data_IF_264503667027
#
_entry.id   IF_264503667027
#
_cell.length_a   1.000
_cell.length_b   1.000
_cell.length_c   1.000
_cell.angle_alpha   90.00
_cell.angle_beta   90.00
_cell.angle_gamma   90.00
#
_symmetry.space_group_name_H-M   'P 1'
#
loop_
_entity.id
_entity.type
_entity.pdbx_description
1 polymer ?
#
# COMPACT_ATOMS: atom_id res chain seq x y z
N UNK A 1 0.64 24.46 -2.76
CA UNK A 1 1.14 23.27 -1.63
C UNK A 1 1.87 22.29 -2.69
N UNK A 2 3.17 22.39 -3.03
CA UNK A 2 3.69 21.33 -4.05
C UNK A 2 3.11 19.86 -3.71
N UNK A 3 3.04 18.82 -4.25
CA UNK A 3 2.24 17.65 -4.37
C UNK A 3 3.50 16.64 -4.77
N UNK A 4 3.77 15.87 -3.65
CA UNK A 4 4.57 14.82 -4.41
C UNK A 4 4.22 13.33 -4.52
N UNK A 5 5.11 12.70 -5.75
CA UNK A 5 4.47 11.42 -6.32
C UNK A 5 5.82 10.59 -6.64
N UNK A 6 5.51 9.30 -6.16
CA UNK A 6 6.31 8.14 -7.17
C UNK A 6 6.00 7.31 -8.26
N UNK A 7 7.09 7.62 -8.82
CA UNK A 7 7.21 7.00 -10.17
C UNK A 7 8.20 5.62 -10.08
N UNK A 8 7.76 4.51 -9.85
CA UNK A 8 8.34 3.33 -10.34
C UNK A 8 8.63 3.11 -11.42
N UNK A 9 9.89 2.33 -11.75
CA UNK A 9 10.66 1.86 -12.98
C UNK A 9 11.49 0.89 -12.46
N UNK A 10 11.48 -0.41 -13.63
CA UNK A 10 12.02 -0.96 -13.51
C UNK A 10 13.54 -0.99 -13.83
N UNK A 11 14.27 -1.04 -13.71
CA UNK A 11 16.01 -1.34 -14.28
C UNK A 11 16.90 -2.51 -14.61
N UNK A 12 17.46 -2.37 -15.49
CA UNK A 12 17.97 -3.44 -16.19
C UNK A 12 19.71 -3.59 -16.30
N UNK A 13 20.34 -3.70 -14.81
CA UNK A 13 21.79 -3.55 -14.67
C UNK A 13 22.07 -4.50 -15.17
N UNK A 14 23.42 -4.34 -15.19
CA UNK A 14 24.76 -4.96 -16.00
C UNK A 14 25.06 -6.23 -14.65
N UNK A 15 25.83 -7.19 -14.75
CA UNK A 15 26.08 -8.49 -13.84
C UNK A 15 27.20 -7.55 -12.46
N UNK A 16 28.15 -6.54 -13.25
CA UNK A 16 28.69 -5.27 -11.80
C UNK A 16 27.73 -4.43 -11.75
N UNK A 17 26.98 -4.15 -11.95
CA UNK A 17 26.25 -2.91 -11.46
C UNK A 17 25.51 -3.93 -10.39
N UNK A 18 24.26 -4.85 -10.67
CA UNK A 18 23.49 -5.69 -9.55
C UNK A 18 24.57 -6.05 -8.55
N UNK A 19 25.51 -6.92 -8.81
CA UNK A 19 26.57 -6.92 -7.67
C UNK A 19 27.06 -5.66 -6.52
N UNK A 20 27.24 -4.60 -7.27
CA UNK A 20 27.39 -3.10 -6.38
C UNK A 20 25.86 -2.62 -5.93
N UNK A 21 24.84 -3.09 -6.35
CA UNK A 21 23.46 -2.86 -5.64
C UNK A 21 22.98 -3.47 -4.77
N UNK A 22 23.81 -4.74 -4.91
CA UNK A 22 23.53 -6.14 -3.57
C UNK A 22 24.42 -5.18 -2.47
N UNK A 23 25.39 -4.82 -2.76
CA UNK A 23 26.36 -4.61 -1.60
C UNK A 23 26.11 -3.09 -0.77
N UNK A 24 25.33 -2.03 -1.90
CA UNK A 24 24.94 -1.07 -1.13
C UNK A 24 23.40 -1.61 -0.43
N UNK A 25 22.71 -2.81 -0.83
CA UNK A 25 21.49 -2.73 -0.02
C UNK A 25 22.19 -3.46 1.55
N UNK A 26 23.51 -4.21 1.03
CA UNK A 26 24.04 -5.24 2.57
C UNK A 26 23.94 -3.80 3.36
N UNK A 27 24.86 -3.42 3.06
CA UNK A 27 25.75 -1.89 3.88
C UNK A 27 24.35 -1.06 4.41
N UNK A 28 23.64 -0.91 3.17
CA UNK A 28 22.27 0.18 4.32
C UNK A 28 21.37 -0.84 5.31
N UNK A 29 21.77 -2.23 5.54
CA UNK A 29 21.13 -3.07 6.22
C UNK A 29 21.68 -3.74 7.23
N UNK A 30 23.83 -3.29 7.37
CA UNK A 30 24.26 -3.20 8.12
C UNK A 30 24.14 -1.67 9.79
N UNK A 31 24.69 -0.88 8.38
CA UNK A 31 23.55 0.61 8.96
C UNK A 31 22.72 0.62 10.16
N UNK A 32 21.50 -0.23 9.41
CA UNK A 32 20.20 0.22 10.25
C UNK A 32 20.08 -0.93 11.23
N UNK A 33 20.99 -2.12 11.32
CA UNK A 33 21.39 -2.75 12.56
C UNK A 33 22.05 -2.21 13.40
N UNK A 34 23.53 -1.87 13.16
CA UNK A 34 23.97 -1.31 13.92
C UNK A 34 23.74 -0.20 14.86
N UNK A 35 22.65 0.96 13.49
CA UNK A 35 22.00 2.11 14.87
C UNK A 35 21.47 1.53 15.61
N UNK A 36 20.47 0.54 15.07
CA UNK A 36 19.16 -0.54 16.58
C UNK A 36 19.93 -0.55 17.13
N UNK A 37 21.62 -1.30 17.23
CA UNK A 37 21.79 -2.09 18.44
C UNK A 37 22.30 -0.79 19.43
N UNK A 38 23.04 0.48 19.11
CA UNK A 38 22.97 1.29 19.91
C UNK A 38 22.54 1.97 20.52
N UNK A 39 21.29 2.05 19.50
CA UNK A 39 20.01 2.56 20.45
C UNK A 39 19.45 1.41 21.72
N UNK A 40 19.72 0.74 21.71
CA UNK A 40 19.14 -0.26 22.54
C UNK A 40 20.24 -0.96 23.62
N UNK A 41 21.22 -0.53 23.03
CA UNK A 41 22.75 -0.71 24.25
C UNK A 41 22.04 0.78 24.97
N UNK A 42 22.04 1.76 24.67
CA UNK A 42 21.48 2.80 25.44
C UNK A 42 20.27 3.11 26.33
N UNK A 43 19.22 2.16 25.86
CA UNK A 43 17.91 2.08 26.63
C UNK A 43 18.72 1.13 28.01
N UNK A 44 19.46 0.15 27.45
CA UNK A 44 19.63 -0.88 28.58
C UNK A 44 20.60 -0.66 29.41
N UNK A 45 21.23 0.19 29.27
CA UNK A 45 22.12 1.45 30.47
C UNK A 45 21.88 2.16 31.07
N UNK A 46 20.43 2.27 30.35
CA UNK A 46 19.32 3.57 31.33
C UNK A 46 19.68 5.13 30.77
N UNK A 47 20.30 4.89 29.72
CA UNK A 47 20.35 6.37 29.38
C UNK A 47 19.56 6.98 28.38
N UNK A 48 19.31 8.18 28.37
CA UNK A 48 18.31 8.93 26.69
C UNK A 48 18.58 8.22 25.90
N UNK A 49 17.76 7.90 25.28
CA UNK A 49 18.45 7.26 23.65
C UNK A 49 18.09 8.32 22.61
N UNK A 50 19.35 9.09 21.94
CA UNK A 50 19.32 9.67 20.86
C UNK A 50 18.71 8.56 19.59
N UNK A 51 17.58 8.69 19.10
CA UNK A 51 17.25 8.22 17.72
C UNK A 51 16.76 9.15 16.43
N UNK A 52 17.24 10.26 16.54
CA UNK A 52 17.06 11.66 15.57
C UNK A 52 17.57 10.82 14.56
N UNK A 53 17.72 11.53 12.97
CA UNK A 53 18.58 10.92 11.86
C UNK A 53 20.02 11.49 12.08
N UNK A 54 19.56 12.82 12.55
CA UNK A 54 20.82 13.39 13.07
C UNK A 54 22.19 12.88 13.54
N UNK A 55 21.40 12.68 14.82
CA UNK A 55 22.47 11.94 15.92
C UNK A 55 23.19 10.53 15.35
N UNK A 56 21.81 9.34 15.16
CA UNK A 56 22.37 8.26 14.31
C UNK A 56 23.35 8.31 13.64
N UNK A 57 23.17 9.68 12.46
CA UNK A 57 24.21 10.12 11.33
C UNK A 57 25.64 10.22 12.01
N UNK A 58 25.94 11.30 13.01
CA UNK A 58 26.81 11.76 13.92
C UNK A 58 27.54 10.58 14.18
N UNK A 59 26.52 9.45 15.20
CA UNK A 59 27.70 8.53 15.66
C UNK A 59 27.72 7.52 14.61
N UNK A 60 27.41 7.30 13.39
CA UNK A 60 27.38 6.59 12.81
C UNK A 60 28.97 6.78 12.20
N UNK A 61 29.41 8.26 11.61
CA UNK A 61 30.32 9.08 11.30
C UNK A 61 31.23 8.70 12.37
N UNK A 62 31.29 9.26 13.45
CA UNK A 62 32.41 8.42 14.43
C UNK A 62 32.79 7.21 14.19
N UNK A 63 31.83 6.13 14.19
CA UNK A 63 32.03 4.56 14.17
C UNK A 63 32.14 3.93 13.53
N UNK A 64 31.89 4.59 12.11
CA UNK A 64 32.48 3.57 11.18
C UNK A 64 33.48 3.23 10.14
N UNK A 65 34.65 2.97 11.03
CA UNK A 65 35.80 2.84 10.78
C UNK A 65 35.91 1.85 11.11
N UNK A 66 35.66 1.55 12.76
CA UNK A 66 35.73 0.65 13.56
C UNK A 66 34.79 -0.24 13.89
N UNK A 67 33.37 -0.01 13.15
CA UNK A 67 31.81 -1.09 12.92
C UNK A 67 32.47 -2.08 11.26
N UNK A 68 32.63 -1.17 10.38
CA UNK A 68 33.05 -1.54 8.96
C UNK A 68 34.02 -2.02 8.68
N UNK A 69 34.32 -3.14 9.30
CA UNK A 69 35.38 -3.77 9.15
C UNK A 69 35.24 -5.14 9.31
N UNK A 70 35.85 -5.70 7.95
CA UNK A 70 35.89 -7.22 7.18
C UNK A 70 37.02 -7.93 8.42
N UNK A 71 36.36 -8.59 9.16
CA UNK A 71 37.15 -9.47 10.67
C UNK A 71 37.75 -10.40 10.16
N UNK A 72 37.94 -10.89 8.88
CA UNK A 72 38.98 -12.04 8.22
C UNK A 72 40.36 -11.12 7.58
N UNK A 73 40.71 -9.67 6.94
CA UNK A 73 41.03 -8.93 6.04
C UNK A 73 41.70 -7.90 6.98
N UNK A 74 40.84 -7.31 8.00
CA UNK A 74 41.16 -6.26 8.42
C UNK A 74 40.51 -5.24 8.20
N UNK A 75 40.20 -5.01 6.66
CA UNK A 75 40.05 -3.99 5.64
C UNK A 75 38.27 -3.34 6.12
N UNK A 76 38.70 -2.01 5.83
CA UNK A 76 37.70 -1.29 6.20
C UNK A 76 37.11 -1.23 4.86
N UNK A 77 35.02 -1.56 4.61
CA UNK A 77 34.58 -1.82 3.49
C UNK A 77 33.51 -0.71 3.27
N UNK A 78 32.90 0.08 4.29
CA UNK A 78 32.31 1.14 4.02
C UNK A 78 32.44 2.17 2.68
N UNK A 79 33.59 2.19 2.39
CA UNK A 79 34.03 3.75 1.14
C UNK A 79 33.93 2.66 -0.18
N UNK A 80 33.06 1.82 0.36
CA UNK A 80 33.04 1.03 -1.08
C UNK A 80 31.42 1.13 -1.71
N UNK A 81 30.93 1.82 -0.94
CA UNK A 81 29.32 2.36 -0.86
C UNK A 81 29.22 3.15 -0.95
N UNK A 82 28.40 4.41 -1.49
CA UNK A 82 27.72 5.59 -1.16
C UNK A 82 27.28 5.83 0.53
N UNK A 83 27.88 6.76 0.74
CA UNK A 83 27.65 7.37 1.91
C UNK A 83 26.11 7.73 2.33
N UNK A 84 25.05 8.08 0.86
CA UNK A 84 23.29 7.36 0.99
C UNK A 84 23.00 6.62 1.56
N UNK A 85 23.75 5.91 1.06
CA UNK A 85 22.56 4.27 1.61
C UNK A 85 22.85 3.93 2.90
N UNK A 86 24.05 4.36 3.83
CA UNK A 86 23.94 4.10 5.18
C UNK A 86 23.34 5.58 6.01
N UNK A 87 22.98 6.21 5.06
CA UNK A 87 22.28 7.74 5.64
C UNK A 87 20.86 7.54 5.09
N UNK A 88 21.05 6.73 4.41
CA UNK A 88 19.02 6.34 4.11
C UNK A 88 18.40 5.66 4.81
N UNK A 89 19.48 4.26 5.35
CA UNK A 89 18.94 3.04 6.20
C UNK A 89 19.05 3.76 7.77
N UNK A 90 19.99 4.75 8.10
CA UNK A 90 19.34 5.05 9.37
C UNK A 90 18.14 6.54 9.52
N UNK A 91 17.92 7.22 8.82
CA UNK A 91 16.88 7.71 8.49
C UNK A 91 15.63 7.15 8.11
N UNK A 92 15.57 6.13 7.74
CA UNK A 92 14.80 4.85 8.10
C UNK A 92 14.67 3.97 9.37
N UNK A 93 15.45 3.66 10.27
CA UNK A 93 15.29 3.50 11.36
C UNK A 93 14.77 4.74 12.41
N UNK A 94 15.03 5.85 12.42
CA UNK A 94 14.56 6.78 12.91
C UNK A 94 13.34 7.24 12.89
N UNK A 95 13.05 7.43 11.42
CA UNK A 95 11.11 7.16 10.64
C UNK A 95 10.24 5.79 12.27
N UNK A 96 11.18 4.93 12.29
CA UNK A 96 10.69 3.67 12.92
C UNK A 96 10.23 4.03 14.16
N UNK A 97 11.13 5.07 14.63
CA UNK A 97 11.48 5.14 16.15
C UNK A 97 10.19 5.98 16.43
N UNK A 98 10.26 7.20 15.57
CA UNK A 98 9.21 7.91 15.54
C UNK A 98 7.63 7.59 15.58
N UNK A 99 7.75 6.20 14.49
CA UNK A 99 6.51 5.86 14.11
C UNK A 99 6.03 5.53 15.23
N UNK A 100 6.84 4.41 15.89
CA UNK A 100 6.36 3.38 17.67
C UNK A 100 6.20 4.17 18.51
N UNK A 101 6.95 5.12 18.62
CA UNK A 101 6.83 6.59 19.47
C UNK A 101 5.23 7.21 19.85
N UNK A 102 4.84 7.39 18.76
CA UNK A 102 3.92 8.02 17.91
C UNK A 102 2.29 7.42 18.15
N UNK A 103 2.75 5.88 17.82
CA UNK A 103 1.82 4.97 18.02
C UNK A 103 1.58 4.68 19.04
N UNK A 104 2.79 4.56 20.30
CA UNK A 104 2.60 4.40 21.74
C UNK A 104 1.43 5.48 22.19
N UNK A 105 1.79 6.58 21.98
CA UNK A 105 1.45 8.03 22.53
C UNK A 105 -0.17 8.17 21.87
N UNK A 106 -0.80 7.38 21.25
CA UNK A 106 -1.93 7.55 20.08
C UNK A 106 -2.11 8.88 19.72
N UNK A 107 -0.91 9.59 19.28
CA UNK A 107 -0.55 10.11 18.22
C UNK A 107 -0.98 9.67 16.99
N UNK A 108 -0.78 8.50 16.07
CA UNK A 108 -0.94 7.94 15.24
C UNK A 108 -2.31 7.34 14.58
N UNK A 109 -2.40 7.63 13.77
CA UNK A 109 -4.22 6.47 13.12
C UNK A 109 -3.41 5.19 12.45
N UNK A 110 -4.37 4.32 12.49
CA UNK A 110 -4.25 3.13 11.85
C UNK A 110 -3.16 2.19 12.98
N UNK A 111 -3.00 0.82 12.39
CA UNK A 111 -2.59 -0.06 13.23
C UNK A 111 -1.53 0.60 14.25
N UNK A 112 -1.22 -0.38 15.72
CA UNK A 112 -0.09 0.15 16.35
C UNK A 112 0.70 -0.72 15.56
N UNK A 113 2.18 0.25 15.81
CA UNK A 113 3.29 0.55 14.99
C UNK A 113 4.21 -0.41 16.38
N UNK A 114 4.92 -1.59 16.25
CA UNK A 114 5.80 -2.24 17.12
C UNK A 114 7.13 -1.31 17.36
N UNK A 115 7.82 -1.69 17.96
CA UNK A 115 9.48 -1.47 17.97
C UNK A 115 10.00 -1.66 16.97
N UNK A 116 11.38 -0.96 16.23
CA UNK A 116 11.46 -1.70 15.47
C UNK A 116 12.54 -2.98 15.41
N UNK A 117 12.55 -3.80 14.45
CA UNK A 117 13.71 -5.14 14.28
C UNK A 117 15.03 -5.00 14.17
N UNK A 118 15.52 -6.05 14.09
CA UNK A 118 16.44 -6.32 13.51
C UNK A 118 16.45 -6.74 12.16
N UNK A 119 16.77 -6.15 10.96
CA UNK A 119 16.97 -6.91 9.60
C UNK A 119 17.62 -7.76 8.97
N UNK A 120 16.87 -9.10 8.63
CA UNK A 120 18.02 -9.78 8.43
C UNK A 120 18.16 -10.13 6.81
N UNK A 121 19.15 -10.97 6.43
CA UNK A 121 19.37 -11.46 4.69
C UNK A 121 18.09 -11.48 4.43
N UNK A 122 17.24 -12.37 4.63
CA UNK A 122 15.53 -12.37 4.09
C UNK A 122 14.85 -10.94 3.74
N UNK A 123 15.32 -9.86 4.75
CA UNK A 123 14.60 -8.82 4.13
C UNK A 123 14.71 -8.25 2.69
N UNK A 124 13.72 -7.51 2.58
CA UNK A 124 14.02 -7.01 0.91
C UNK A 124 15.35 -5.85 0.60
N UNK A 125 16.13 -6.41 -0.28
CA UNK A 125 16.89 -5.68 -0.30
C UNK A 125 16.78 -4.27 -1.24
N UNK A 126 16.88 -3.04 -0.52
CA UNK A 126 16.77 -1.82 -0.63
C UNK A 126 17.91 -0.87 0.12
N UNK A 127 17.83 0.38 -0.63
CA UNK A 127 18.44 1.17 -0.51
C UNK A 127 17.86 2.64 -0.94
N UNK A 128 18.87 3.97 -0.47
CA UNK A 128 18.15 5.26 -0.90
C UNK A 128 18.72 5.82 -1.43
N UNK A 129 18.90 6.94 -2.32
CA UNK A 129 20.20 8.48 -2.33
C UNK A 129 18.73 9.57 -2.16
N UNK A 130 19.48 10.56 -1.50
CA UNK A 130 18.65 12.02 -1.54
C UNK A 130 19.77 13.10 -2.31
N UNK A 131 20.75 12.23 -2.86
CA UNK A 131 21.51 13.72 -3.19
C UNK A 131 22.98 12.80 -4.23
N UNK A 132 23.11 13.38 -4.81
CA UNK A 132 24.60 12.75 -6.01
C UNK A 132 24.15 12.12 -6.74
N UNK A 133 23.11 11.63 -7.49
CA UNK A 133 22.43 10.96 -8.58
C UNK A 133 21.79 11.97 -9.61
N UNK A 134 22.01 11.36 -10.81
CA UNK A 134 21.51 12.72 -12.12
C UNK A 134 20.28 11.28 -12.71
N UNK A 135 19.28 12.61 -12.88
CA UNK A 135 17.90 12.36 -13.71
C UNK A 135 18.42 12.14 -15.16
N UNK A 136 17.40 11.15 -15.58
CA UNK A 136 17.66 11.06 -17.43
C UNK A 136 17.33 12.31 -17.87
N UNK A 137 18.12 13.01 -18.99
CA UNK A 137 17.65 14.16 -19.86
C UNK A 137 17.27 13.19 -21.19
N UNK A 138 16.91 14.60 -22.07
CA UNK A 138 16.20 14.06 -23.36
C UNK A 138 17.32 13.64 -24.07
N UNK A 139 18.84 13.81 -23.95
CA UNK A 139 19.47 12.88 -24.72
C UNK A 139 20.05 11.52 -24.03
N UNK A 140 19.70 11.46 -22.92
CA UNK A 140 19.56 9.65 -22.45
C UNK A 140 18.39 9.95 -21.02
N UNK A 141 16.90 9.63 -22.12
CA UNK A 141 15.99 9.54 -21.23
C UNK A 141 15.44 7.79 -20.24
N UNK A 142 16.45 6.87 -20.68
CA UNK A 142 16.24 5.64 -19.96
C UNK A 142 18.08 5.76 -19.21
N UNK A 143 18.54 6.96 -18.96
CA UNK A 143 19.69 6.22 -18.16
C UNK A 143 19.29 6.93 -16.98
N UNK A 144 19.49 6.85 -15.71
CA UNK A 144 19.74 6.68 -14.46
C UNK A 144 21.09 6.80 -13.61
N UNK A 145 21.86 7.63 -13.51
CA UNK A 145 23.22 7.99 -12.95
C UNK A 145 22.89 7.64 -11.45
N UNK A 146 23.66 6.42 -10.99
CA UNK A 146 23.70 6.38 -9.61
C UNK A 146 24.84 6.09 -8.63
N UNK A 147 25.08 7.13 -7.43
CA UNK A 147 26.33 7.32 -7.04
C UNK A 147 27.13 5.92 -6.70
N UNK A 148 28.50 5.58 -7.03
CA UNK A 148 29.28 4.82 -6.93
C UNK A 148 28.61 3.02 -7.62
N UNK A 149 27.47 3.60 -8.51
CA UNK A 149 27.39 1.99 -9.47
C UNK A 149 27.17 2.27 -11.20
N UNK A 150 27.21 3.92 -11.45
CA UNK A 150 26.67 4.49 -12.03
C UNK A 150 25.69 4.73 -13.46
N UNK A 151 25.87 4.79 -14.66
CA UNK A 151 24.35 4.57 -15.61
C UNK A 151 24.02 3.16 -15.22
N UNK A 152 22.54 3.20 -14.65
CA UNK A 152 21.87 2.29 -15.16
C UNK A 152 20.88 2.34 -16.09
N UNK A 153 20.14 1.48 -16.80
CA UNK A 153 19.82 1.69 -18.03
C UNK A 153 18.14 1.55 -17.43
N UNK A 154 17.03 2.25 -17.58
CA UNK A 154 15.38 1.70 -16.88
C UNK A 154 14.78 1.45 -18.48
N UNK A 155 14.32 0.25 -18.05
CA UNK A 155 13.08 -0.23 -19.37
C UNK A 155 12.20 0.74 -19.85
N UNK A 156 12.01 1.94 -19.04
CA UNK A 156 11.27 2.95 -19.28
C UNK A 156 11.61 4.06 -19.72
N UNK A 157 10.79 4.92 -20.81
CA UNK A 157 11.51 6.68 -20.76
C UNK A 157 11.35 7.02 -19.50
N UNK A 158 12.18 7.18 -18.54
CA UNK A 158 11.83 7.90 -17.16
C UNK A 158 12.21 9.62 -17.50
N UNK A 159 12.62 9.99 -18.26
CA UNK A 159 12.43 11.42 -18.95
C UNK A 159 11.08 12.12 -18.72
N UNK A 160 10.49 11.06 -19.68
CA UNK A 160 8.96 11.89 -19.97
C UNK A 160 7.91 11.76 -19.30
N UNK A 161 8.11 10.73 -17.89
CA UNK A 161 7.52 10.03 -16.82
C UNK A 161 7.79 10.92 -15.76
N UNK A 162 8.61 11.80 -15.51
CA UNK A 162 9.52 12.61 -14.62
C UNK A 162 9.33 14.45 -15.02
N UNK A 163 9.22 14.66 -16.43
CA UNK A 163 9.31 15.31 -17.18
C UNK A 163 7.98 16.71 -16.38
N UNK A 164 8.35 17.66 -16.11
CA UNK A 164 8.31 19.21 -15.47
C UNK A 164 7.93 18.66 -13.52
N UNK A 165 8.96 17.64 -13.11
CA UNK A 165 9.22 17.35 -12.34
C UNK A 165 10.45 17.90 -11.70
N UNK A 166 10.30 18.17 -10.31
CA UNK A 166 11.90 18.05 -9.60
C UNK A 166 12.00 16.64 -9.14
N UNK A 167 13.49 15.69 -9.49
CA UNK A 167 13.39 14.18 -8.37
C UNK A 167 14.17 14.67 -7.15
N UNK A 168 13.94 14.23 -6.08
CA UNK A 168 13.77 14.74 -4.70
C UNK A 168 14.59 13.27 -4.37
N UNK A 169 14.29 11.98 -4.65
CA UNK A 169 14.87 10.98 -4.34
C UNK A 169 14.75 9.82 -4.75
N UNK A 170 15.87 9.12 -4.93
CA UNK A 170 15.31 7.26 -5.25
C UNK A 170 15.86 6.76 -4.69
N UNK A 171 14.15 5.59 -4.21
CA UNK A 171 14.80 4.29 -3.84
C UNK A 171 14.85 3.10 -4.52
N UNK A 172 16.19 2.84 -4.48
CA UNK A 172 16.41 1.42 -5.50
C UNK A 172 15.98 0.08 -4.54
N UNK A 173 15.44 -1.25 -5.16
CA UNK A 173 14.86 -2.40 -4.36
C UNK A 173 14.57 -3.35 -5.59
N UNK A 174 15.11 -4.30 -4.64
CA UNK A 174 15.39 -5.94 -5.45
C UNK A 174 13.41 -6.52 -5.17
N UNK A 175 12.98 -6.73 -5.99
CA UNK A 175 11.68 -7.47 -5.85
C UNK A 175 11.64 -8.85 -7.21
N UNK A 176 11.53 -10.17 -6.61
CA UNK A 176 11.33 -11.21 -7.31
C UNK A 176 12.38 -11.54 -8.57
N UNK A 177 14.09 -10.82 -8.09
CA UNK A 177 15.10 -11.05 -8.75
C UNK A 177 15.51 -9.87 -9.95
N UNK A 178 14.20 -8.67 -9.64
CA UNK A 178 14.41 -7.90 -10.70
C UNK A 178 14.66 -6.31 -9.61
N UNK A 179 15.19 -5.45 -10.35
CA UNK A 179 15.79 -4.29 -9.50
C UNK A 179 14.80 -3.10 -10.04
N UNK A 180 14.45 -2.08 -9.43
CA UNK A 180 13.39 -1.41 -9.22
C UNK A 180 14.32 0.04 -8.69
N UNK A 181 13.47 1.09 -9.24
CA UNK A 181 13.75 2.46 -8.98
C UNK A 181 12.56 2.83 -8.72
N UNK A 182 12.28 3.33 -7.29
CA UNK A 182 11.20 4.68 -6.91
C UNK A 182 11.72 6.26 -6.61
N UNK A 183 11.57 6.87 -7.81
CA UNK A 183 11.83 8.10 -8.01
C UNK A 183 10.61 9.07 -6.99
N UNK A 184 11.20 9.44 -6.35
CA UNK A 184 9.89 10.50 -5.85
C UNK A 184 10.27 11.90 -6.16
N UNK A 185 9.17 12.22 -6.64
CA UNK A 185 9.27 13.51 -7.41
C UNK A 185 8.16 14.81 -6.88
N UNK A 186 8.80 15.65 -7.43
CA UNK A 186 7.76 16.93 -6.54
C UNK A 186 7.23 17.84 -7.95
N UNK A 187 6.03 17.99 -7.82
CA UNK A 187 5.77 18.90 -8.68
C UNK A 187 4.91 19.86 -8.32
N UNK A 188 4.99 21.00 -9.26
CA UNK A 188 3.90 22.19 -8.55
C UNK A 188 2.43 21.85 -9.04
N UNK A 189 1.36 22.36 -8.43
CA UNK A 189 0.04 21.68 -8.40
C UNK A 189 -0.42 22.63 -9.60
N UNK A 190 -0.54 21.49 -10.89
CA UNK A 190 -1.29 22.00 -12.18
C UNK A 190 -2.69 21.89 -11.71
N UNK A 191 -2.85 22.82 -11.88
CA UNK A 191 -5.04 23.22 -12.34
C UNK A 191 -5.22 21.77 -12.59
N UNK A 192 -6.44 21.11 -11.92
CA UNK A 192 -6.92 20.05 -12.14
C UNK A 192 -7.33 20.33 -13.58
N UNK A 193 -7.20 19.24 -14.47
CA UNK A 193 -7.42 19.79 -16.32
C UNK A 193 -8.93 20.03 -16.01
N UNK A 194 -9.22 20.94 -16.90
CA UNK A 194 -10.44 21.68 -16.77
C UNK A 194 -11.07 20.65 -17.93
N UNK A 195 -11.14 19.65 -18.52
CA UNK A 195 -11.87 18.96 -19.44
C UNK A 195 -13.01 18.63 -19.01
N UNK A 196 -14.02 18.64 -19.90
CA UNK A 196 -15.14 18.64 -18.91
C UNK A 196 -15.07 17.05 -19.14
N UNK A 197 -16.05 16.51 -17.81
CA UNK A 197 -16.11 15.87 -17.36
C UNK A 197 -17.75 15.18 -17.43
N UNK A 198 -17.72 13.88 -17.74
CA UNK A 198 -19.16 13.26 -17.74
C UNK A 198 -19.91 13.66 -16.09
N UNK A 199 -21.29 13.80 -15.46
CA UNK A 199 -21.49 13.85 -14.56
C UNK A 199 -21.15 12.57 -13.64
N UNK A 200 -22.12 12.70 -12.66
CA UNK A 200 -22.11 11.16 -11.13
C UNK A 200 -21.84 9.88 -12.28
N UNK A 201 -21.04 9.50 -11.69
CA UNK A 201 -21.61 7.78 -11.82
C UNK A 201 -21.53 7.06 -10.57
N UNK A 202 -22.06 6.45 -10.28
CA UNK A 202 -22.47 5.15 -9.15
C UNK A 202 -21.04 3.32 -9.91
N UNK A 203 -20.80 3.14 -8.76
CA UNK A 203 -19.98 1.72 -9.23
C UNK A 203 -20.09 0.80 -8.23
N UNK A 204 -20.68 -0.06 -9.14
CA UNK A 204 -20.61 -1.67 -7.79
C UNK A 204 -19.31 -2.62 -7.91
N UNK A 205 -18.80 -2.13 -6.96
CA UNK A 205 -17.06 -3.58 -6.69
C UNK A 205 -18.10 -4.80 -6.31
N UNK A 206 -17.23 -6.15 -7.32
CA UNK A 206 -17.86 -7.21 -7.37
C UNK A 206 -16.34 -8.16 -7.49
N UNK A 207 -16.65 -9.61 -7.07
CA UNK A 207 -15.68 -10.23 -7.25
C UNK A 207 -15.72 -10.78 -8.98
N UNK A 208 -17.25 -11.04 -9.29
CA UNK A 208 -17.28 -11.50 -10.83
C UNK A 208 -16.63 -10.83 -11.87
N UNK A 209 -17.27 -9.38 -12.12
CA UNK A 209 -16.53 -7.96 -12.21
C UNK A 209 -16.00 -7.28 -11.11
N UNK A 210 -14.86 -6.63 -11.52
CA UNK A 210 -14.26 -5.39 -11.05
C UNK A 210 -14.79 -4.88 -10.43
N UNK A 211 -15.95 -4.12 -11.56
CA UNK A 211 -16.66 -2.70 -11.17
C UNK A 211 -17.52 -2.88 -12.48
N UNK A 212 -19.01 -2.77 -11.74
CA UNK A 212 -19.56 -2.47 -12.81
C UNK A 212 -20.50 -1.04 -12.72
N UNK A 213 -20.42 0.12 -13.75
CA UNK A 213 -20.60 1.18 -13.72
C UNK A 213 -22.52 1.40 -14.05
N UNK A 214 -22.78 2.56 -13.65
CA UNK A 214 -24.26 2.90 -13.63
C UNK A 214 -24.86 3.25 -14.74
N UNK A 215 -23.88 3.76 -15.85
CA UNK A 215 -23.84 3.40 -17.42
C UNK A 215 -24.10 2.31 -18.00
N UNK A 216 -23.55 1.09 -17.38
CA UNK A 216 -23.62 -0.33 -17.65
C UNK A 216 -22.23 -0.29 -18.55
N UNK A 217 -21.22 0.11 -18.29
CA UNK A 217 -19.76 -0.24 -18.76
C UNK A 217 -19.23 -1.32 -17.17
N UNK A 218 -18.51 -2.30 -17.64
CA UNK A 218 -18.45 -3.27 -17.02
C UNK A 218 -16.72 -3.59 -17.19
N UNK A 219 -15.89 -3.53 -15.93
CA UNK A 219 -14.79 -3.18 -15.90
C UNK A 219 -14.88 -5.05 -15.70
N UNK A 220 -13.85 -6.29 -16.33
CA UNK A 220 -13.25 -7.06 -15.81
C UNK A 220 -12.63 -7.67 -14.74
N UNK A 221 -12.75 -8.46 -14.10
CA UNK A 221 -12.06 -9.05 -12.93
C UNK A 221 -10.91 -10.00 -13.85
N UNK A 222 -9.23 -9.66 -13.75
CA UNK A 222 -8.39 -10.17 -14.06
C UNK A 222 -8.45 -11.72 -13.53
N UNK A 223 -8.44 -11.75 -12.63
CA UNK A 223 -8.74 -12.89 -11.32
C UNK A 223 -7.58 -13.68 -11.05
N UNK A 224 -6.77 -12.77 -10.77
CA UNK A 224 -4.84 -12.84 -11.62
C UNK A 224 -4.19 -14.02 -10.79
N UNK A 225 -5.15 -14.32 -9.23
CA UNK A 225 -4.23 -15.19 -8.13
C UNK A 225 -4.78 -16.68 -8.95
N UNK A 226 -6.59 -16.61 -9.55
CA UNK A 226 -6.99 -17.71 -9.77
C UNK A 226 -6.24 -18.63 -11.12
N UNK A 227 -6.14 -18.00 -11.94
CA UNK A 227 -5.16 -17.59 -13.20
C UNK A 227 -3.65 -18.64 -12.80
N UNK A 228 -3.14 -17.94 -12.13
CA UNK A 228 -2.23 -18.66 -11.58
C UNK A 228 -2.00 -20.01 -10.76
N UNK A 229 -2.87 -20.03 -10.03
CA UNK A 229 -3.16 -20.64 -8.93
C UNK A 229 -2.34 -22.36 -9.02
N UNK A 230 -2.62 -23.05 -9.82
CA UNK A 230 -2.20 -24.82 -10.34
C UNK A 230 -0.45 -23.79 -10.32
N UNK A 231 0.22 -23.34 -11.07
CA UNK A 231 1.73 -23.27 -11.22
C UNK A 231 2.03 -22.60 -10.25
N UNK A 232 1.78 -21.45 -9.19
CA UNK A 232 1.88 -21.08 -8.00
C UNK A 232 2.11 -22.95 -6.91
N UNK A 233 0.77 -23.26 -7.37
CA UNK A 233 0.99 -24.68 -5.70
C UNK A 233 1.86 -25.38 -6.55
N UNK A 234 2.25 -25.80 -7.83
CA UNK A 234 3.27 -26.40 -8.41
C UNK A 234 4.78 -25.94 -7.72
N UNK A 235 5.15 -24.96 -8.28
CA UNK A 235 6.40 -23.73 -7.71
C UNK A 235 6.60 -24.08 -5.84
N UNK A 236 5.55 -23.76 -5.04
CA UNK A 236 5.57 -24.37 -3.99
C UNK A 236 6.03 -25.82 -3.49
N UNK A 237 5.41 -26.61 -3.78
CA UNK A 237 5.22 -27.88 -3.50
C UNK A 237 6.94 -28.33 -4.33
N UNK A 238 7.11 -27.84 -5.42
CA UNK A 238 9.23 -27.56 -6.07
C UNK A 238 9.32 -27.85 -4.88
N UNK A 239 9.69 -26.05 -4.15
CA UNK A 239 9.98 -25.25 -3.57
C UNK A 239 10.43 -25.98 -2.13
N UNK A 240 9.41 -27.18 -1.86
CA UNK A 240 9.20 -27.37 -0.21
C UNK A 240 10.45 -28.64 -0.15
N UNK A 241 9.86 -29.24 -1.02
CA UNK A 241 11.36 -30.65 -1.74
C UNK A 241 12.72 -30.23 -1.75
N UNK A 242 13.48 -29.51 -1.43
CA UNK A 242 14.46 -28.55 -1.74
C UNK A 242 14.81 -28.15 -0.10
N UNK A 243 16.50 -28.97 -0.31
CA UNK A 243 17.58 -28.59 1.09
C UNK A 243 17.66 -27.12 1.47
N UNK A 244 17.65 -27.13 2.50
CA UNK A 244 17.79 -25.54 3.04
C UNK A 244 19.22 -25.31 2.87
N UNK A 245 19.46 -24.19 2.28
CA UNK A 245 20.53 -23.91 2.02
C UNK A 245 21.22 -23.80 1.01
N UNK A 246 20.78 -25.24 -0.15
CA UNK A 246 21.04 -24.98 -1.48
C UNK A 246 20.70 -24.16 -2.33
N UNK A 247 21.71 -24.25 -3.40
CA UNK A 247 21.74 -23.07 -4.33
C UNK A 247 20.13 -23.60 -5.28
N UNK A 248 19.76 -24.73 -5.27
CA UNK A 248 19.00 -25.58 -6.17
C UNK A 248 17.37 -24.94 -4.91
N UNK A 249 17.18 -24.27 -3.91
CA UNK A 249 16.38 -24.15 -3.47
C UNK A 249 16.15 -22.38 -3.17
N UNK A 250 17.22 -21.61 -3.56
CA UNK A 250 17.34 -20.42 -3.98
C UNK A 250 16.94 -20.30 -5.47
N UNK A 251 17.10 -20.70 -6.32
CA UNK A 251 16.38 -20.72 -7.70
C UNK A 251 14.49 -21.17 -7.87
N UNK A 252 14.39 -22.15 -6.80
CA UNK A 252 12.79 -22.44 -6.45
C UNK A 252 12.33 -21.12 -5.55
N UNK A 253 12.66 -21.24 -4.92
CA UNK A 253 12.39 -19.59 -3.94
C UNK A 253 12.27 -18.38 -4.78
N UNK A 254 13.23 -18.04 -6.06
CA UNK A 254 13.00 -16.91 -6.67
C UNK A 254 12.01 -17.26 -7.66
N UNK A 255 11.69 -18.33 -8.15
CA UNK A 255 10.53 -18.92 -9.20
C UNK A 255 8.79 -18.63 -8.48
N UNK A 256 9.42 -18.72 -7.20
CA UNK A 256 7.57 -19.03 -6.70
C UNK A 256 7.21 -17.03 -6.27
N UNK A 257 8.41 -16.46 -5.82
CA UNK A 257 8.62 -14.86 -5.76
C UNK A 257 8.22 -13.97 -7.23
N UNK A 258 8.60 -14.93 -8.43
CA UNK A 258 8.47 -13.86 -9.43
C UNK A 258 6.97 -14.79 -9.77
N UNK A 259 6.27 -15.67 -9.59
CA UNK A 259 5.12 -15.95 -9.95
C UNK A 259 3.94 -15.40 -8.81
N UNK A 260 4.43 -14.94 -7.77
CA UNK A 260 3.43 -13.88 -6.66
C UNK A 260 3.67 -12.67 -7.24
N UNK A 261 5.03 -11.85 -7.71
CA UNK A 261 5.03 -10.85 -8.45
C UNK A 261 4.58 -10.38 -9.42
N UNK A 262 4.34 -11.42 -10.56
CA UNK A 262 3.36 -11.51 -11.75
C UNK A 262 1.86 -11.24 -11.00
N UNK A 263 1.15 -12.30 -10.36
CA UNK A 263 0.02 -11.78 -9.63
C UNK A 263 -0.23 -10.45 -9.42
N UNK A 264 0.31 -9.94 -8.12
CA UNK A 264 0.68 -8.80 -8.36
C UNK A 264 0.39 -7.35 -9.05
N UNK A 265 1.19 -8.04 -10.21
CA UNK A 265 1.16 -6.53 -10.69
C UNK A 265 0.40 -6.83 -11.84
N UNK A 266 -0.64 -8.11 -12.12
CA UNK A 266 -2.07 -7.69 -13.35
C UNK A 266 -2.85 -7.48 -12.48
N UNK A 267 -2.96 -7.52 -10.98
CA UNK A 267 -3.78 -7.00 -10.40
C UNK A 267 -4.04 -5.53 -10.39
N UNK A 268 -2.67 -5.04 -9.66
CA UNK A 268 -2.43 -3.82 -10.13
C UNK A 268 -2.28 -2.90 -11.26
N UNK A 269 -2.49 -3.59 -12.33
CA UNK A 269 -2.43 -2.53 -13.34
C UNK A 269 -4.05 -2.71 -13.89
N UNK A 270 -4.74 -3.53 -13.69
CA UNK A 270 -6.28 -4.03 -13.81
C UNK A 270 -6.83 -2.97 -13.29
N UNK A 271 -6.18 -2.60 -11.70
CA UNK A 271 -7.28 -1.05 -10.58
C UNK A 271 -6.34 -0.45 -11.50
N UNK A 272 -5.15 -0.24 -11.68
CA UNK A 272 -4.60 1.15 -11.85
C UNK A 272 -5.75 1.72 -13.38
N UNK A 273 -5.56 1.19 -14.11
CA UNK A 273 -6.23 1.44 -15.19
C UNK A 273 -7.61 1.67 -14.86
N UNK A 274 -8.45 0.71 -14.24
CA UNK A 274 -9.72 0.72 -14.14
C UNK A 274 -9.92 2.49 -13.49
N UNK A 275 -9.50 2.72 -12.12
CA UNK A 275 -9.25 3.76 -10.99
C UNK A 275 -9.23 5.22 -12.18
N UNK A 276 -7.63 5.12 -12.99
CA UNK A 276 -7.69 6.50 -13.93
C UNK A 276 -8.52 6.97 -14.60
N UNK A 277 -9.15 5.65 -15.79
CA UNK A 277 -10.14 5.83 -16.38
C UNK A 277 -11.42 6.68 -15.28
N UNK A 278 -11.89 5.93 -14.61
CA UNK A 278 -13.12 6.48 -14.10
C UNK A 278 -12.58 7.53 -13.31
N UNK A 279 -11.62 8.23 -12.62
CA UNK A 279 -11.52 9.40 -12.19
C UNK A 279 -11.04 10.60 -12.98
N UNK A 280 -10.83 10.02 -14.24
CA UNK A 280 -10.51 11.04 -15.56
C UNK A 280 -11.71 10.71 -16.37
N UNK A 281 -12.95 10.63 -16.44
CA UNK A 281 -13.82 10.75 -16.79
C UNK A 281 -14.98 11.03 -16.12
N UNK A 282 -15.80 11.00 -15.14
CA UNK A 282 -16.23 11.62 -14.47
C UNK A 282 -16.11 12.78 -13.33
N UNK A 283 -16.79 13.14 -13.38
CA UNK A 283 -17.26 14.64 -11.85
C UNK A 283 -16.98 14.31 -10.57
N UNK A 284 -17.89 13.28 -10.54
CA UNK A 284 -18.22 12.61 -9.46
C UNK A 284 -18.19 10.59 -9.20
N UNK A 285 -18.01 10.17 -7.82
CA UNK A 285 -17.13 8.81 -8.21
C UNK A 285 -18.34 8.06 -7.45
N UNK A 286 -19.45 7.64 -7.21
CA UNK A 286 -19.96 7.23 -6.10
C UNK A 286 -19.75 5.42 -5.54
N UNK A 287 -19.29 5.40 -4.42
CA UNK A 287 -18.88 4.09 -3.90
C UNK A 287 -19.59 3.16 -3.20
N UNK A 288 -19.76 2.02 -3.05
CA UNK A 288 -20.41 1.51 -1.21
C UNK A 288 -19.49 1.61 0.07
N UNK A 289 -19.38 1.99 0.85
CA UNK A 289 -18.90 2.07 1.74
C UNK A 289 -18.34 0.08 2.12
N UNK A 290 -17.91 -0.77 1.69
CA UNK A 290 -17.67 -1.95 1.99
C UNK A 290 -16.84 -2.09 3.27
N UNK A 291 -17.16 -2.73 3.49
CA UNK A 291 -16.30 -3.52 4.56
C UNK A 291 -15.58 -5.06 4.64
N UNK A 292 -14.44 -4.65 3.57
CA UNK A 292 -13.43 -5.40 2.94
C UNK A 292 -12.74 -6.72 4.33
N UNK A 293 -12.03 -5.97 5.36
CA UNK A 293 -11.97 -6.84 6.25
C UNK A 293 -13.22 -7.64 7.11
N UNK A 294 -14.00 -8.01 7.03
CA UNK A 294 -15.36 -8.68 7.13
C UNK A 294 -15.40 -9.21 6.31
N UNK A 295 -15.23 -8.71 5.31
CA UNK A 295 -15.25 -9.94 4.11
C UNK A 295 -14.33 -10.94 3.85
N UNK A 296 -13.40 -10.29 4.61
CA UNK A 296 -12.14 -11.50 4.32
C UNK A 296 -12.15 -12.45 5.32
N UNK A 297 -12.55 -12.42 6.05
CA UNK A 297 -12.45 -13.54 7.48
C UNK A 297 -13.69 -14.16 7.18
N UNK A 298 -14.51 -14.42 5.73
CA UNK A 298 -15.45 -15.08 5.04
C UNK A 298 -14.38 -15.96 4.56
N UNK A 299 -14.02 -17.44 5.09
CA UNK A 299 -13.14 -18.38 4.43
C UNK A 299 -13.36 -18.58 2.83
N UNK A 300 -14.78 -18.95 2.64
CA UNK A 300 -15.44 -19.16 1.37
C UNK A 300 -15.25 -18.05 0.46
N UNK A 301 -15.21 -16.40 0.71
CA UNK A 301 -15.15 -15.52 -0.44
C UNK A 301 -13.38 -14.76 0.17
N UNK A 302 -12.75 -15.19 0.72
CA UNK A 302 -11.54 -14.56 1.39
C UNK A 302 -10.61 -14.78 0.19
N UNK A 303 -10.31 -15.86 -0.38
CA UNK A 303 -9.38 -15.66 -1.65
C UNK A 303 -10.16 -15.03 -2.49
N UNK A 304 -11.13 -14.88 -3.19
CA UNK A 304 -11.78 -14.04 -4.20
C UNK A 304 -11.71 -12.26 -3.98
N UNK A 305 -12.35 -12.67 -2.87
CA UNK A 305 -12.56 -10.38 -2.26
C UNK A 305 -10.44 -10.43 -2.34
N UNK A 306 -9.75 -11.28 -1.44
CA UNK A 306 -8.47 -10.57 -1.43
C UNK A 306 -7.84 -10.49 -2.85
N UNK A 307 -8.37 -11.20 -4.15
CA UNK A 307 -7.53 -11.37 -5.23
C UNK A 307 -8.15 -9.87 -5.89
N UNK A 308 -9.82 -9.70 -6.08
CA UNK A 308 -9.89 -8.51 -6.17
C UNK A 308 -9.50 -7.35 -6.23
N UNK A 309 -9.04 -7.41 -4.67
CA UNK A 309 -8.41 -5.99 -4.06
C UNK A 309 -9.28 -4.74 -3.69
N UNK A 310 -10.33 -5.35 -3.68
CA UNK A 310 -11.36 -4.09 -3.15
C UNK A 310 -11.05 -2.57 -2.79
N UNK A 311 -10.14 -3.24 -1.61
CA UNK A 311 -9.51 -2.18 -0.98
C UNK A 311 -8.81 -1.15 -1.49
N UNK A 312 -7.49 -1.54 -1.84
CA UNK A 312 -6.85 -1.03 -3.22
C UNK A 312 -7.54 -0.42 -4.15
N UNK A 313 -8.39 -0.75 -4.52
CA UNK A 313 -9.09 0.01 -5.94
C UNK A 313 -10.06 1.42 -5.41
N UNK A 314 -10.89 0.97 -3.83
CA UNK A 314 -11.45 2.15 -3.21
C UNK A 314 -9.98 3.22 -2.57
N UNK A 315 -8.66 2.81 -2.41
CA UNK A 315 -7.34 3.66 -1.83
C UNK A 315 -6.89 4.42 -3.09
N UNK A 316 -7.11 3.82 -4.33
CA UNK A 316 -6.63 4.47 -5.74
C UNK A 316 -7.87 5.89 -6.21
N UNK A 317 -9.07 5.44 -5.92
CA UNK A 317 -9.77 6.26 -6.25
C UNK A 317 -9.88 7.33 -5.42
N UNK A 318 -9.42 7.12 -3.96
CA UNK A 318 -9.59 8.37 -2.94
C UNK A 318 -8.46 9.47 -3.71
N UNK A 319 -7.30 8.85 -3.90
CA UNK A 319 -6.46 10.00 -4.06
C UNK A 319 -6.09 10.17 -5.75
N UNK A 320 -6.84 9.51 -6.42
CA UNK A 320 -7.03 9.58 -7.65
C UNK A 320 -8.37 11.03 -8.22
N UNK A 321 -9.05 11.00 -7.50
CA UNK A 321 -10.53 11.86 -7.59
C UNK A 321 -10.09 13.35 -7.09
N UNK A 322 -8.96 13.21 -6.13
CA UNK A 322 -8.68 14.38 -5.59
C UNK A 322 -8.02 15.00 -6.52
N UNK A 323 -6.99 14.16 -7.31
CA UNK A 323 -5.83 14.70 -8.23
C UNK A 323 -6.44 15.22 -9.85
N UNK A 324 -7.59 14.80 -9.78
CA UNK A 324 -8.79 15.14 -11.22
C UNK A 324 -9.29 16.11 -10.95
N UNK A 325 -9.35 16.53 -9.73
CA UNK A 325 -10.56 17.26 -9.11
C UNK A 325 -12.03 16.82 -9.28
N UNK A 326 -12.37 15.77 -9.26
CA UNK A 326 -13.50 14.28 -9.38
C UNK A 326 -13.96 14.74 -7.66
N UNK A 327 -14.94 14.63 -7.35
CA UNK A 327 -15.41 13.92 -6.03
C UNK A 327 -15.52 12.93 -5.85
N UNK A 328 -15.53 12.14 -4.71
CA UNK A 328 -15.70 10.99 -4.23
C UNK A 328 -16.43 10.66 -2.92
N UNK A 329 -17.63 9.80 -3.37
CA UNK A 329 -18.81 9.96 -2.49
C UNK A 329 -18.77 8.68 -2.43
N UNK A 330 -19.07 8.38 -1.15
CA UNK A 330 -19.13 6.64 -0.45
C UNK A 330 -20.51 6.61 0.72
N UNK A 331 -21.10 5.43 -0.01
CA UNK A 331 -22.21 5.69 0.25
C UNK A 331 -22.26 4.75 1.34
N UNK A 332 -23.49 4.17 2.41
CA UNK A 332 -23.62 3.76 3.53
C UNK A 332 -23.89 2.57 3.54
N UNK A 333 -22.48 1.28 4.18
CA UNK A 333 -22.60 0.10 3.70
C UNK A 333 -23.92 -0.79 3.87
N UNK A 334 -24.90 -0.24 4.54
CA UNK A 334 -25.87 -1.06 4.82
C UNK A 334 -27.16 -0.49 3.92
N UNK A 335 -26.75 0.79 3.02
CA UNK A 335 -28.01 0.55 1.84
C UNK A 335 -27.96 -0.39 0.95
N UNK A 336 -29.14 -0.80 1.01
CA UNK A 336 -29.61 -2.18 0.01
C UNK A 336 -29.73 -1.63 -1.34
N UNK A 337 -28.58 -1.17 -2.05
CA UNK A 337 -28.33 -1.40 -3.32
C UNK A 337 -28.76 -2.26 -4.41
N UNK A 338 -28.52 -3.39 -4.25
CA UNK A 338 -28.56 -4.02 -4.89
C UNK A 338 -30.04 -4.88 -4.60
N UNK A 339 -30.62 -4.38 -3.74
CA UNK A 339 -32.19 -4.87 -3.35
C UNK A 339 -33.29 -3.96 -4.22
N UNK A 340 -32.68 -2.47 -3.75
CA UNK A 340 -33.44 -1.54 -4.20
C UNK A 340 -34.07 -1.76 -5.69
N UNK A 341 -34.92 -1.20 -6.58
CA UNK A 341 -35.38 -1.02 -7.26
C UNK A 341 -34.96 0.26 -8.09
N UNK A 342 -34.00 0.22 -9.02
CA UNK A 342 -33.26 1.62 -10.20
C UNK A 342 -34.64 2.31 -10.58
N UNK A 343 -35.82 1.88 -11.02
CA UNK A 343 -37.02 2.72 -11.45
C UNK A 343 -37.89 2.99 -10.33
N UNK A 344 -38.09 2.41 -9.44
CA UNK A 344 -39.28 2.55 -8.62
C UNK A 344 -39.22 2.56 -7.12
N UNK A 345 -37.85 2.41 -6.76
CA UNK A 345 -37.57 2.96 -5.29
C UNK A 345 -37.66 1.58 -4.23
N UNK A 346 -38.77 0.33 -4.83
CA UNK A 346 -38.88 -0.57 -4.08
C UNK A 346 -38.12 -1.39 -3.53
N UNK A 347 -37.85 -1.87 -2.08
CA UNK A 347 -36.93 -2.51 -1.65
C UNK A 347 -37.32 -4.23 -1.77
N UNK A 348 -36.45 -4.96 -2.05
CA UNK A 348 -37.28 -6.70 -2.27
C UNK A 348 -36.39 -7.03 -0.43
N UNK A 349 -37.36 -7.43 0.24
CA UNK A 349 -37.20 -8.36 0.98
C UNK A 349 -36.03 -9.37 1.05
N UNK A 350 -36.06 -10.44 -0.14
CA UNK A 350 -35.18 -11.42 -0.66
C UNK A 350 -34.57 -10.72 -1.36
N UNK A 351 -33.08 -11.26 -2.09
CA UNK A 351 -32.56 -11.58 -3.24
C UNK A 351 -31.40 -12.17 -3.15
N UNK A 352 -31.71 -13.65 -4.18
CA UNK A 352 -31.00 -14.53 -3.73
C UNK A 352 -29.20 -14.07 -4.43
N UNK A 353 -27.87 -14.12 -4.06
CA UNK A 353 -26.66 -14.65 -4.33
C UNK A 353 -26.25 -14.43 -5.68
N UNK A 354 -27.23 -16.06 -6.06
CA UNK A 354 -27.04 -16.86 -7.26
C UNK A 354 -27.95 -15.89 -8.57
N UNK A 355 -29.00 -15.07 -8.26
CA UNK A 355 -29.85 -14.19 -9.27
C UNK A 355 -29.05 -13.13 -9.66
N UNK A 356 -28.93 -13.07 -10.57
CA UNK A 356 -27.89 -11.98 -12.10
C UNK A 356 -28.55 -10.83 -12.41
N UNK A 357 -30.30 -11.19 -12.58
CA UNK A 357 -30.73 -10.20 -13.35
C UNK A 357 -32.24 -9.91 -12.16
N UNK A 358 -32.37 -8.58 -11.42
CA UNK A 358 -32.65 -7.90 -11.08
C UNK A 358 -35.07 -8.05 -11.75
N UNK A 359 -35.37 -8.53 -10.93
CA UNK A 359 -36.69 -8.29 -11.83
C UNK A 359 -37.62 -7.31 -10.52
N UNK A 360 -37.88 -6.25 -10.81
CA UNK A 360 -38.77 -5.55 -10.29
C UNK A 360 -40.34 -6.04 -9.88
N UNK A 361 -41.15 -6.25 -9.03
CA UNK A 361 -42.55 -7.10 -9.28
C UNK A 361 -43.63 -5.90 -9.16
N UNK A 362 -42.81 -4.73 -8.90
CA UNK A 362 -44.34 -3.80 -8.32
C UNK A 362 -43.97 -2.86 -9.89
N UNK A 363 -43.16 -2.29 -10.52
CA UNK A 363 -42.59 -1.95 -12.04
C UNK A 363 -42.31 -2.34 -13.33
N UNK A 364 -42.09 -3.88 -13.48
CA UNK A 364 -41.95 -5.00 -14.42
C UNK A 364 -40.71 -4.75 -14.53
N UNK A 365 -39.58 -3.79 -13.73
CA UNK A 365 -38.06 -3.51 -14.54
C UNK A 365 -37.69 -4.57 -14.37
N UNK A 366 -37.00 -5.41 -15.45
CA UNK A 366 -35.99 -6.41 -15.51
C UNK A 366 -34.43 -5.92 -15.58
N UNK A 367 -33.12 -5.83 -15.03
CA UNK A 367 -32.31 -5.48 -15.55
C UNK A 367 -30.87 -6.28 -14.66
N UNK A 368 -29.55 -6.33 -15.77
CA UNK A 368 -28.75 -6.57 -14.92
C UNK A 368 -28.58 -6.18 -13.26
N UNK A 369 -28.08 -6.97 -12.57
CA UNK A 369 -28.55 -6.68 -10.98
C UNK A 369 -27.38 -5.65 -9.88
N UNK A 370 -25.73 -5.81 -10.72
CA UNK A 370 -24.75 -5.09 -10.80
C UNK A 370 -24.98 -4.01 -10.98
N UNK A 371 -25.75 -3.12 -12.20
CA UNK A 371 -26.09 -2.43 -13.09
C UNK A 371 -27.29 -1.53 -12.01
N UNK A 372 -27.94 -2.47 -11.69
CA UNK A 372 -29.37 -1.95 -10.95
C UNK A 372 -28.52 -1.44 -9.36
N UNK A 373 -27.91 -2.21 -8.86
CA UNK A 373 -27.17 -1.34 -8.02
C UNK A 373 -25.95 -0.43 -7.58
N UNK A 374 -25.87 -0.24 -9.15
CA UNK A 374 -24.74 0.82 -9.67
C UNK A 374 -25.07 2.27 -9.81
N UNK A 375 -26.73 2.20 -10.56
CA UNK A 375 -27.72 3.08 -10.81
C UNK A 375 -28.23 3.40 -8.66
N UNK A 376 -28.36 2.35 -8.30
CA UNK A 376 -28.81 2.81 -7.18
C UNK A 376 -27.45 3.60 -6.11
N UNK A 377 -26.68 3.02 -6.13
CA UNK A 377 -25.18 3.70 -5.62
C UNK A 377 -25.02 5.50 -5.99
N UNK A 378 -25.44 5.71 -7.36
CA UNK A 378 -25.46 6.95 -8.11
C UNK A 378 -26.21 7.78 -7.24
N UNK A 379 -27.78 7.26 -7.55
CA UNK A 379 -28.74 8.07 -6.82
C UNK A 379 -28.62 8.71 -5.56
N UNK A 380 -27.75 7.49 -4.34
CA UNK A 380 -27.81 7.93 -3.36
C UNK A 380 -26.55 8.38 -2.64
N UNK A 381 -25.20 8.13 -3.40
CA UNK A 381 -24.00 9.09 -3.91
C UNK A 381 -24.50 10.75 -4.30
N UNK A 382 -25.23 10.86 -4.91
CA UNK A 382 -25.44 12.05 -5.42
C UNK A 382 -26.61 13.08 -5.00
N UNK A 383 -26.85 12.89 -4.05
CA UNK A 383 -27.92 13.07 -2.84
C UNK A 383 -27.57 14.81 -2.34
N UNK A 384 -27.90 16.01 -2.26
CA UNK A 384 -27.30 16.75 -2.18
C UNK A 384 -26.73 17.01 -0.67
N UNK A 385 -26.94 16.34 -0.10
CA UNK A 385 -26.50 15.99 1.28
C UNK A 385 -25.35 15.30 1.36
N UNK A 386 -24.84 14.01 0.59
CA UNK A 386 -23.61 13.38 0.62
C UNK A 386 -22.45 14.43 -0.28
N UNK A 387 -22.98 15.21 -1.05
CA UNK A 387 -21.90 16.20 -1.65
C UNK A 387 -21.17 17.23 -0.90
N UNK A 388 -22.20 17.55 -0.20
CA UNK A 388 -21.91 18.92 1.05
C UNK A 388 -20.55 18.15 2.14
N UNK A 389 -20.67 16.96 2.41
CA UNK A 389 -19.43 16.29 3.74
C UNK A 389 -18.22 16.11 2.52
N UNK A 390 -17.89 17.32 2.94
CA UNK A 390 -16.11 17.55 3.09
C UNK A 390 -15.68 16.89 4.97
N UNK A 391 -16.04 16.37 5.06
CA UNK A 391 -14.98 15.58 6.27
C UNK A 391 -15.41 16.20 7.85
N UNK A 392 -16.54 16.58 8.09
CA UNK A 392 -17.41 16.70 9.06
C UNK A 392 -18.80 16.06 9.49
N UNK A 393 -18.59 15.47 10.91
CA UNK A 393 -19.30 14.18 11.28
C UNK A 393 -20.99 14.41 10.81
N UNK A 394 -21.88 13.30 9.85
CA UNK A 394 -22.91 13.34 9.23
C UNK A 394 -23.61 12.37 10.38
N UNK A 395 -23.60 12.97 11.93
CA UNK A 395 -24.91 12.99 12.56
C UNK A 395 -25.90 14.13 13.44
N UNK A 396 -26.16 14.87 12.25
CA UNK A 396 -27.07 15.93 12.42
C UNK A 396 -27.63 15.64 11.26
N UNK A 397 -29.24 14.93 10.82
CA UNK A 397 -30.15 15.36 9.77
C UNK A 397 -31.15 14.23 9.89
N UNK A 398 -31.72 13.41 10.92
CA UNK A 398 -32.92 12.52 11.29
C UNK A 398 -33.30 13.55 12.24
N UNK A 399 -34.13 14.77 12.10
CA UNK A 399 -34.79 15.28 12.63
C UNK A 399 -35.82 16.43 11.76
N UNK A 400 -36.82 15.44 11.26
CA UNK A 400 -38.33 16.42 10.80
C UNK A 400 -38.88 15.64 9.61
N UNK A 401 -39.81 14.21 10.61
CA UNK A 401 -40.94 13.91 10.27
C UNK A 401 -41.83 12.87 11.07
N UNK A 402 -42.87 13.45 11.94
CA UNK A 402 -43.75 12.46 12.37
C UNK A 402 -43.29 12.51 14.02
N UNK A 403 -44.10 12.64 15.11
CA UNK A 403 -44.23 12.64 16.07
C UNK A 403 -44.76 11.38 16.26
N UNK A 404 -44.22 10.67 17.39
CA UNK A 404 -44.67 9.38 17.75
C UNK A 404 -44.09 9.28 19.21
N UNK A 405 -44.43 9.52 19.87
CA UNK A 405 -43.78 9.29 21.30
C UNK A 405 -43.34 7.58 21.88
N UNK A 406 -42.74 7.07 21.92
CA UNK A 406 -42.15 5.87 22.97
C UNK A 406 -41.42 5.74 24.18
N UNK A 407 -42.62 5.77 25.14
CA UNK A 407 -42.10 5.40 26.82
C UNK A 407 -40.52 4.57 26.84
N UNK A 408 -39.77 5.03 27.79
CA UNK A 408 -38.30 4.46 28.35
C UNK A 408 -38.30 3.30 28.18
N UNK A 409 -37.57 2.62 28.19
CA UNK A 409 -36.58 1.34 28.50
C UNK A 409 -34.35 1.80 28.85
N UNK A 410 -34.52 2.54 29.85
CA UNK A 410 -33.65 2.28 30.37
C UNK A 410 -32.53 1.05 30.38
N UNK A 411 -31.65 0.42 30.45
CA UNK A 411 -30.72 -0.31 31.06
C UNK A 411 -29.07 -0.27 30.43
N UNK A 412 -28.88 0.60 32.24
CA UNK A 412 -27.60 0.31 32.42
C UNK A 412 -27.00 -0.62 32.36
N UNK A 413 -25.67 -1.26 31.61
CA UNK A 413 -25.30 -2.15 31.86
C UNK A 413 -23.77 -1.43 32.07
N UNK A 414 -23.22 -2.01 33.43
CA UNK A 414 -22.02 -1.45 34.31
C UNK A 414 -20.22 -1.96 33.62
N UNK A 415 -19.99 -0.97 34.05
CA UNK A 415 -18.24 -1.50 33.41
C UNK A 415 -17.97 -2.08 34.86
N UNK A 416 -17.43 -3.52 34.50
CA UNK A 416 -16.40 -3.91 35.62
C UNK A 416 -14.82 -3.60 35.26
N UNK A 417 -14.41 -2.98 36.25
CA UNK A 417 -12.79 -2.70 36.03
C UNK A 417 -12.08 -3.85 37.08
N UNK A 418 -11.52 -4.46 36.40
CA UNK A 418 -10.63 -5.99 36.78
C UNK A 418 -9.37 -5.18 36.83
N UNK A 419 -8.78 -4.80 37.73
CA UNK A 419 -7.15 -4.84 38.17
C UNK A 419 -6.81 -5.88 38.40
N UNK A 420 -5.55 -6.34 37.68
CA UNK A 420 -4.68 -7.70 38.25
C UNK A 420 -3.20 -6.88 37.99
N UNK A 421 -2.65 -6.55 39.22
CA UNK A 421 -0.83 -6.65 39.03
C UNK A 421 -0.42 -8.68 39.19
N UNK A 422 0.27 -8.54 38.81
CA UNK A 422 1.56 -9.72 39.26
C UNK A 422 2.55 -9.82 38.03
N UNK A 423 3.21 -9.26 37.91
CA UNK A 423 4.62 -10.31 38.13
C UNK A 423 4.94 -11.26 37.51
N UNK A 424 5.53 -11.19 36.29
CA UNK A 424 6.88 -12.56 36.42
C UNK A 424 8.00 -12.12 35.13
N UNK A 425 9.56 -11.61 35.50
CA UNK A 425 10.31 -11.61 34.86
C UNK A 425 11.16 -12.43 34.72
N UNK A 426 10.63 -13.43 34.00
CA UNK A 426 11.89 -14.62 33.45
C UNK A 426 13.04 -14.15 32.61
N UNK A 427 14.11 -14.29 33.20
CA UNK A 427 15.57 -14.21 32.49
C UNK A 427 15.82 -15.09 31.88
N UNK A 428 15.89 -15.35 30.29
CA UNK A 428 16.43 -16.30 29.45
C UNK A 428 17.62 -15.16 28.62
N UNK A 429 18.86 -15.45 29.25
CA UNK A 429 20.20 -14.67 28.60
C UNK A 429 20.29 -15.52 27.39
N UNK A 430 19.87 -14.86 25.77
CA UNK A 430 20.77 -15.61 24.44
C UNK A 430 21.51 -14.65 24.24
N UNK A 431 22.64 -15.54 24.11
CA UNK A 431 24.35 -15.17 23.39
C UNK A 431 23.61 -14.67 22.29
N UNK A 432 24.49 -14.17 21.57
CA UNK A 432 24.04 -13.75 19.76
C UNK A 432 25.20 -14.70 19.43
N UNK A 433 24.70 -15.91 18.71
CA UNK A 433 25.34 -16.25 17.49
C UNK A 433 25.94 -15.21 16.16
N UNK A 434 27.36 -14.70 16.06
CA UNK A 434 27.82 -13.83 14.97
C UNK A 434 27.72 -15.21 13.91
N UNK A 435 27.35 -15.33 13.29
CA UNK A 435 27.38 -16.15 11.54
C UNK A 435 27.05 -14.95 10.13
#
# INVERSE_FOLDING_TARGET
MSSYMAVKVRLDPTPRQERRMASHAGAARFAYNAGLAHVKEAIGGGEPPEWSHYSLRRWWNANKDELAVNQATGEVWWDQNSKEAYSGALRDLARGFSNWSKSRKGKRKGRRVGFPKFKSKNTTMRFAYSTGFTAPTASDPYGLKLPRIGRVHCMENVHERISGARLIRITVSRRAGCWYASLTVEREPTAPATAPKLGAVGVDLGVKNLATLSDSTVIPNPRALGARLKALRKAQKALSRKVKGSVRREKAKERVARLRARVADVRADAINKATTMIAGTYSAVCIEGLNVAGMVKNHNLARSVSDAALGEFRRQLEYKTARTGAVLCVVDRWFPSSKTCSNCGVVKAKLSLSERTFNCDACGLSIDRDVNAAINIKVAGSAPETLNARGEDVRRANGMLGNADPGEARTKRARKSAVRLGADLGNEAIQPRIN
#
